data_IF_369310060013
#
_entry.id   IF_369310060013
#
_cell.length_a   1.000
_cell.length_b   1.000
_cell.length_c   1.000
_cell.angle_alpha   90.00
_cell.angle_beta   90.00
_cell.angle_gamma   90.00
#
_symmetry.space_group_name_H-M   'P 1'
#
loop_
_entity.id
_entity.type
_entity.pdbx_description
1 polymer ?
#
# COMPACT_ATOMS: atom_id res chain seq x y z
N UNK A 1 17.43 19.54 -12.40
CA UNK A 1 17.00 18.47 -11.59
C UNK A 1 15.38 18.48 -11.40
N UNK A 2 14.73 17.66 -11.83
CA UNK A 2 13.79 17.57 -12.09
C UNK A 2 12.88 16.83 -10.54
N UNK A 3 11.98 17.23 -10.30
CA UNK A 3 10.78 16.63 -9.10
C UNK A 3 10.98 15.27 -8.79
N UNK A 4 11.06 14.23 -9.62
CA UNK A 4 11.16 13.09 -9.29
C UNK A 4 12.62 13.04 -9.49
N UNK A 5 13.22 13.26 -9.49
CA UNK A 5 15.02 13.21 -8.89
C UNK A 5 15.43 13.73 -7.85
N UNK A 6 14.51 15.03 -7.41
CA UNK A 6 14.63 15.63 -5.97
C UNK A 6 14.13 14.74 -4.77
N UNK A 7 12.66 14.18 -5.01
CA UNK A 7 11.93 13.71 -4.10
C UNK A 7 12.97 12.49 -4.12
N UNK A 8 13.69 11.93 -5.06
CA UNK A 8 14.09 10.41 -4.79
C UNK A 8 15.75 10.87 -3.63
N UNK A 9 15.92 11.80 -3.17
CA UNK A 9 16.67 12.56 -2.01
C UNK A 9 16.34 12.04 -1.11
N UNK A 10 15.07 12.36 -0.41
CA UNK A 10 14.53 12.36 0.59
C UNK A 10 13.38 11.45 0.87
N UNK A 11 12.93 10.86 -0.03
CA UNK A 11 12.25 9.11 -0.07
C UNK A 11 12.37 8.49 -0.76
N UNK A 12 11.66 7.01 -0.60
CA UNK A 12 12.40 5.91 -1.01
C UNK A 12 10.80 6.01 -2.22
N UNK A 13 10.90 6.44 -3.51
CA UNK A 13 9.81 6.73 -4.61
C UNK A 13 9.26 4.82 -4.92
N UNK A 14 8.27 4.47 -4.77
CA UNK A 14 8.21 3.23 -5.49
C UNK A 14 6.72 3.38 -6.44
N UNK A 15 6.89 2.53 -7.54
CA UNK A 15 6.03 2.45 -8.18
C UNK A 15 4.36 2.08 -7.93
N UNK A 16 3.35 2.57 -7.64
CA UNK A 16 2.11 1.68 -8.05
C UNK A 16 1.56 1.41 -9.07
N UNK A 17 1.65 0.16 -9.36
CA UNK A 17 1.68 -0.62 -10.83
C UNK A 17 1.15 -2.13 -10.87
N UNK A 18 0.35 -2.79 -11.88
CA UNK A 18 0.32 -3.93 -12.25
C UNK A 18 1.02 -3.76 -13.88
N UNK A 19 1.40 -2.58 -14.19
CA UNK A 19 1.68 -2.73 -15.62
C UNK A 19 3.42 -2.26 -15.14
N UNK A 20 4.12 -3.30 -15.53
CA UNK A 20 5.60 -3.19 -15.30
C UNK A 20 6.25 -3.01 -16.23
N UNK A 21 5.81 -2.84 -17.83
CA UNK A 21 6.39 -2.60 -18.92
C UNK A 21 7.03 -0.92 -18.37
N UNK A 22 6.19 -0.44 -17.90
CA UNK A 22 6.62 1.13 -17.58
C UNK A 22 7.48 1.44 -16.28
N UNK A 23 7.80 0.65 -15.35
CA UNK A 23 8.54 0.95 -14.50
C UNK A 23 10.33 1.29 -15.01
N UNK A 24 10.58 0.38 -16.18
CA UNK A 24 11.95 0.88 -16.52
C UNK A 24 12.69 2.19 -16.56
N UNK A 25 11.33 3.26 -16.91
CA UNK A 25 11.30 4.42 -17.37
C UNK A 25 11.60 5.55 -16.19
N UNK A 26 11.02 5.18 -14.87
CA UNK A 26 11.45 5.92 -13.65
C UNK A 26 12.21 5.24 -12.65
N UNK A 27 12.73 3.96 -12.57
CA UNK A 27 13.55 3.53 -11.90
C UNK A 27 13.30 3.67 -10.29
N UNK A 28 11.90 3.16 -10.00
CA UNK A 28 11.14 3.01 -8.39
C UNK A 28 12.59 1.99 -8.15
N UNK A 29 12.42 2.34 -6.38
CA UNK A 29 12.58 1.40 -5.62
C UNK A 29 12.35 -0.03 -5.42
N UNK A 30 10.83 0.28 -5.29
CA UNK A 30 10.27 -0.93 -4.41
C UNK A 30 8.75 -0.74 -6.06
N UNK A 31 7.82 -1.84 -5.83
CA UNK A 31 6.56 -1.39 -6.14
C UNK A 31 5.71 -1.98 -4.98
N UNK A 32 4.53 -1.67 -5.89
CA UNK A 32 3.27 -2.38 -4.95
C UNK A 32 2.19 -2.71 -5.97
N UNK A 33 1.71 -3.77 -5.63
CA UNK A 33 0.34 -4.21 -5.99
C UNK A 33 -0.73 -4.28 -5.38
N UNK A 34 -1.56 -4.59 -6.18
CA UNK A 34 -3.19 -4.86 -5.35
C UNK A 34 -4.07 -5.92 -6.38
N UNK A 35 -5.17 -6.39 -5.89
CA UNK A 35 -6.15 -6.70 -6.98
C UNK A 35 -6.31 -5.74 -8.03
N UNK A 36 -7.07 -5.16 -7.85
CA UNK A 36 -6.92 -4.04 -8.66
C UNK A 36 -6.65 -3.76 -10.23
N UNK A 37 -4.80 -3.35 -9.65
CA UNK A 37 -3.76 -3.00 -10.62
C UNK A 37 -3.81 -4.53 -11.71
N UNK A 38 -3.66 -5.60 -10.63
CA UNK A 38 -3.54 -6.73 -11.67
C UNK A 38 -4.68 -6.99 -12.59
N UNK A 39 -6.12 -7.11 -12.39
CA UNK A 39 -7.41 -7.06 -13.02
C UNK A 39 -7.17 -6.20 -14.38
N UNK A 40 -6.73 -5.01 -13.88
CA UNK A 40 -6.41 -3.67 -15.11
C UNK A 40 -5.52 -4.33 -15.93
N UNK A 41 -4.21 -5.00 -15.63
CA UNK A 41 -3.04 -5.20 -16.50
C UNK A 41 -3.79 -6.74 -16.97
N UNK A 42 -4.11 -7.38 -16.71
CA UNK A 42 -4.55 -8.93 -17.32
C UNK A 42 -5.71 -8.31 -18.32
N UNK A 43 -6.44 -7.73 -18.45
CA UNK A 43 -7.05 -7.02 -19.53
C UNK A 43 -6.48 -6.26 -20.80
N UNK A 44 -5.18 -6.18 -21.06
CA UNK A 44 -4.02 -5.31 -21.63
C UNK A 44 -3.57 -6.64 -22.42
N UNK A 45 -3.56 -6.76 -23.70
CA UNK A 45 -3.12 -8.28 -24.39
C UNK A 45 -1.80 -8.06 -24.13
N UNK A 46 -0.84 -7.41 -23.53
CA UNK A 46 0.25 -7.75 -23.51
C UNK A 46 0.90 -8.58 -22.26
N UNK A 47 -0.13 -8.83 -21.33
CA UNK A 47 -0.56 -9.56 -19.66
C UNK A 47 -0.72 -10.85 -20.01
N UNK A 48 -1.95 -11.05 -21.14
CA UNK A 48 -2.98 -12.00 -21.25
C UNK A 48 -1.95 -13.45 -21.31
N UNK A 49 -0.92 -13.53 -21.89
CA UNK A 49 0.07 -14.41 -22.18
C UNK A 49 0.33 -14.85 -20.59
N UNK A 50 0.94 -14.22 -19.84
CA UNK A 50 1.01 -14.29 -18.17
C UNK A 50 -0.14 -15.35 -17.78
N UNK A 51 -1.48 -14.52 -17.63
CA UNK A 51 -2.87 -15.52 -17.29
C UNK A 51 -2.55 -16.63 -17.88
N UNK A 52 -2.85 -16.59 -19.20
CA UNK A 52 -2.96 -18.16 -20.06
C UNK A 52 -2.00 -19.08 -19.68
N UNK A 53 -0.69 -19.05 -19.32
CA UNK A 53 0.57 -19.91 -19.18
C UNK A 53 0.61 -19.91 -17.43
N UNK A 54 -0.38 -19.47 -16.69
CA UNK A 54 -0.41 -20.16 -14.93
C UNK A 54 -2.09 -20.90 -14.76
N UNK A 55 -3.08 -20.46 -16.06
CA UNK A 55 -4.28 -21.32 -15.84
C UNK A 55 -3.86 -22.43 -16.98
N UNK A 56 -2.74 -22.60 -18.08
CA UNK A 56 -2.57 -24.11 -18.62
C UNK A 56 -1.78 -24.71 -17.64
N UNK A 57 -0.43 -24.32 -16.76
CA UNK A 57 0.09 -25.11 -16.21
C UNK A 57 -0.61 -25.46 -14.67
N UNK A 58 -1.62 -24.70 -14.27
CA UNK A 58 -2.22 -24.84 -13.12
C UNK A 58 -3.58 -25.42 -12.90
N UNK A 59 -4.18 -25.70 -14.38
CA UNK A 59 -5.82 -25.98 -14.50
C UNK A 59 -6.31 -26.80 -13.27
N UNK A 60 -5.80 -27.60 -13.23
CA UNK A 60 -6.16 -28.71 -11.72
C UNK A 60 -6.20 -28.21 -10.32
N UNK A 61 -5.26 -27.22 -10.20
CA UNK A 61 -5.41 -26.76 -8.95
C UNK A 61 -6.62 -25.71 -8.61
N UNK A 62 -6.79 -25.79 -7.17
CA UNK A 62 -8.01 -24.82 -6.93
C UNK A 62 -8.05 -23.01 -7.28
N UNK A 63 -9.04 -22.01 -7.61
CA UNK A 63 -9.18 -20.84 -7.87
C UNK A 63 -8.06 -20.09 -7.51
N UNK A 64 -8.18 -20.75 -6.00
CA UNK A 64 -7.38 -19.89 -4.99
C UNK A 64 -5.71 -20.07 -5.19
N UNK A 65 -5.19 -21.36 -5.44
CA UNK A 65 -3.79 -20.95 -5.56
C UNK A 65 -3.79 -20.90 -7.37
N UNK A 66 -4.59 -20.63 -8.04
CA UNK A 66 -4.01 -20.52 -9.73
C UNK A 66 -4.28 -18.94 -9.50
N UNK A 67 -5.30 -18.01 -8.39
CA UNK A 67 -4.72 -16.46 -8.03
C UNK A 67 -3.49 -16.50 -7.60
N UNK A 68 -3.33 -17.04 -6.50
CA UNK A 68 -2.00 -16.40 -6.06
C UNK A 68 -0.50 -17.18 -6.95
N UNK A 69 -0.79 -17.94 -7.62
CA UNK A 69 0.14 -18.49 -8.74
C UNK A 69 0.60 -17.01 -9.85
N UNK A 70 -0.77 -16.00 -10.12
CA UNK A 70 -0.59 -15.39 -10.96
C UNK A 70 -0.17 -14.38 -9.89
N UNK A 71 -0.64 -13.92 -9.04
CA UNK A 71 -0.11 -12.29 -8.34
C UNK A 71 1.55 -12.74 -8.04
N UNK A 72 2.23 -14.27 -8.18
CA UNK A 72 3.51 -14.05 -7.64
C UNK A 72 3.89 -14.03 -8.96
N UNK A 73 3.60 -14.63 -10.04
CA UNK A 73 3.97 -14.77 -11.85
C UNK A 73 3.96 -12.68 -11.78
N UNK A 74 3.36 -12.40 -11.70
CA UNK A 74 3.49 -10.75 -11.99
C UNK A 74 4.27 -10.16 -10.87
N UNK A 75 4.38 -10.56 -9.75
CA UNK A 75 5.28 -10.01 -9.08
C UNK A 75 7.04 -10.66 -9.34
N UNK A 76 7.06 -11.55 -9.74
CA UNK A 76 8.63 -11.99 -10.12
C UNK A 76 8.73 -10.94 -11.62
N UNK A 77 7.79 -10.91 -12.32
CA UNK A 77 8.37 -9.66 -13.81
C UNK A 77 8.60 -8.54 -13.16
N UNK A 78 8.42 -8.27 -12.08
CA UNK A 78 8.07 -6.80 -11.04
C UNK A 78 9.50 -6.74 -10.24
N UNK A 79 9.82 -7.39 -10.13
CA UNK A 79 11.40 -7.72 -9.20
C UNK A 79 12.45 -8.24 -9.85
N UNK A 80 12.16 -8.41 -11.66
CA UNK A 80 13.32 -8.47 -12.77
C UNK A 80 13.57 -7.15 -12.94
N UNK A 81 12.50 -6.06 -12.61
CA UNK A 81 13.51 -4.72 -12.88
C UNK A 81 13.10 -3.44 -12.11
N UNK A 82 13.12 -4.01 -11.00
CA UNK A 82 13.40 -3.01 -9.42
C UNK A 82 14.54 -3.86 -9.01
N UNK A 83 15.46 -3.20 -8.25
CA UNK A 83 16.46 -3.79 -7.25
C UNK A 83 15.69 -3.64 -5.70
N UNK A 84 14.72 -3.50 -5.52
CA UNK A 84 14.46 -3.51 -3.88
C UNK A 84 13.08 -4.28 -3.87
N UNK A 85 11.99 -4.24 -3.39
CA UNK A 85 10.78 -5.16 -2.68
C UNK A 85 9.68 -4.93 -3.51
N UNK A 86 8.99 -6.29 -3.74
CA UNK A 86 7.06 -5.74 -4.39
C UNK A 86 6.47 -6.32 -3.24
N UNK A 87 5.67 -5.72 -3.05
CA UNK A 87 4.35 -5.77 -2.04
C UNK A 87 3.52 -6.39 -3.11
N UNK A 88 2.79 -7.54 -2.05
CA UNK A 88 1.57 -8.60 -3.21
C UNK A 88 0.59 -8.89 -2.12
N UNK A 89 -0.59 -8.84 -2.41
CA UNK A 89 -1.29 -8.55 -1.45
C UNK A 89 -2.53 -9.60 -1.28
N UNK A 90 -2.48 -10.27 -0.27
CA UNK A 90 -3.47 -11.49 0.07
C UNK A 90 -4.96 -11.19 -0.21
N UNK A 91 -5.86 -11.63 -0.71
CA UNK A 91 -7.20 -11.52 -1.01
C UNK A 91 -8.12 -11.37 0.35
N UNK A 92 -8.37 -9.82 -0.70
CA UNK A 92 -9.49 -9.29 0.89
C UNK A 92 -10.76 -9.77 1.23
N UNK A 93 -11.36 -11.28 0.81
CA UNK A 93 -11.80 -11.88 1.33
C UNK A 93 -11.49 -12.36 2.77
N UNK A 94 -10.04 -12.45 3.21
CA UNK A 94 -9.19 -12.80 4.48
C UNK A 94 -9.51 -11.90 5.31
N UNK A 95 -9.96 -10.62 5.43
CA UNK A 95 -9.96 -9.48 5.84
C UNK A 95 -9.82 -9.62 7.42
N UNK A 96 -10.78 -10.42 7.63
CA UNK A 96 -11.24 -10.79 8.85
C UNK A 96 -11.19 -12.01 9.73
N UNK A 97 -10.22 -13.31 9.05
CA UNK A 97 -9.42 -14.37 9.22
C UNK A 97 -8.14 -14.43 9.91
N UNK A 98 -7.63 -14.09 10.63
CA UNK A 98 -6.15 -13.92 10.92
C UNK A 98 -5.43 -15.35 10.59
N UNK A 99 -6.09 -16.61 11.18
CA UNK A 99 -5.52 -18.03 10.49
C UNK A 99 -5.72 -17.90 8.77
N UNK A 100 -6.64 -17.85 8.02
CA UNK A 100 -6.92 -18.13 6.98
C UNK A 100 -5.44 -16.80 6.13
N UNK A 101 -5.35 -15.59 6.48
CA UNK A 101 -4.24 -14.61 6.25
C UNK A 101 -3.23 -14.81 6.16
N UNK A 102 -2.54 -15.36 7.14
CA UNK A 102 -1.38 -16.22 7.64
C UNK A 102 -1.03 -17.30 6.70
N UNK A 103 -1.76 -18.78 6.76
CA UNK A 103 -1.88 -19.29 6.06
C UNK A 103 -1.44 -19.43 4.30
N UNK A 104 -2.50 -17.83 4.25
CA UNK A 104 -2.24 -17.61 2.84
C UNK A 104 -1.14 -16.70 2.20
N UNK A 105 -0.53 -16.29 3.27
CA UNK A 105 0.38 -15.47 3.21
C UNK A 105 1.94 -16.34 3.11
N UNK A 106 2.07 -17.42 4.32
CA UNK A 106 2.74 -18.54 3.62
C UNK A 106 2.71 -18.97 2.61
N UNK A 107 1.84 -19.23 2.16
CA UNK A 107 1.63 -19.97 1.16
C UNK A 107 2.05 -18.93 -0.01
N UNK A 108 1.90 -17.57 -0.12
CA UNK A 108 2.52 -16.80 -1.38
C UNK A 108 4.21 -16.64 -1.34
N UNK A 109 4.40 -16.22 -0.10
CA UNK A 109 5.91 -16.25 0.04
C UNK A 109 6.78 -17.76 -0.10
N UNK A 110 6.08 -19.17 0.18
CA UNK A 110 6.91 -20.04 -0.65
C UNK A 110 6.19 -20.07 -2.27
N UNK A 111 5.80 -19.82 -2.76
CA UNK A 111 5.62 -19.19 -4.36
C UNK A 111 6.68 -19.12 -5.41
N UNK A 112 6.67 -17.54 -4.18
CA UNK A 112 8.48 -16.83 -4.86
C UNK A 112 9.42 -17.77 -4.47
N UNK A 113 9.95 -18.23 -3.77
CA UNK A 113 10.81 -18.82 -2.71
C UNK A 113 10.86 -19.93 -4.03
N UNK A 114 9.61 -20.75 -4.46
CA UNK A 114 9.81 -21.75 -5.75
C UNK A 114 10.53 -21.22 -6.99
N UNK A 115 10.16 -19.86 -7.11
CA UNK A 115 10.48 -19.03 -8.26
C UNK A 115 12.40 -18.32 -8.08
N UNK A 116 12.75 -18.92 -6.93
CA UNK A 116 14.06 -18.18 -6.68
C UNK A 116 14.26 -16.78 -6.21
N UNK A 117 12.59 -16.44 -5.93
CA UNK A 117 13.45 -15.07 -4.98
C UNK A 117 13.15 -15.14 -3.56
N UNK A 118 14.04 -14.69 -3.05
CA UNK A 118 14.18 -14.77 -1.35
C UNK A 118 13.41 -13.65 -0.87
N UNK A 119 12.67 -14.23 0.25
CA UNK A 119 11.45 -13.49 1.22
C UNK A 119 11.88 -11.93 1.34
N UNK A 120 13.37 -11.96 1.76
CA UNK A 120 13.45 -10.32 2.21
C UNK A 120 12.95 -9.39 0.62
N UNK A 121 12.81 -9.60 -0.17
CA UNK A 121 12.32 -8.94 -1.75
C UNK A 121 10.87 -9.07 -1.54
N UNK A 122 9.95 -9.73 -0.81
CA UNK A 122 8.60 -9.71 -0.98
C UNK A 122 8.13 -8.97 0.44
N UNK A 123 7.54 -7.81 0.36
CA UNK A 123 6.21 -7.42 2.01
C UNK A 123 4.62 -8.32 1.12
N UNK A 124 4.37 -9.24 2.29
CA UNK A 124 2.84 -9.81 2.15
C UNK A 124 1.95 -8.55 2.77
N UNK A 125 1.27 -7.76 1.80
CA UNK A 125 0.04 -6.85 1.93
C UNK A 125 -0.95 -6.91 2.04
N UNK A 126 -1.90 -6.29 3.65
CA UNK A 126 -2.89 -7.04 4.51
C UNK A 126 -3.25 -5.49 4.64
N UNK A 127 -5.13 -5.87 4.81
CA UNK A 127 -5.91 -4.47 4.70
C UNK A 127 -5.45 -4.87 6.41
N UNK A 128 -5.41 -3.27 7.16
CA UNK A 128 -5.45 -2.85 8.38
C UNK A 128 -6.67 -3.26 9.31
N UNK A 129 -7.04 -4.27 9.09
CA UNK A 129 -8.35 -4.73 10.66
C UNK A 129 -7.24 -5.18 11.42
N UNK A 130 -8.63 -5.56 12.16
CA UNK A 130 -7.52 -5.93 13.36
C UNK A 130 -6.96 -6.98 13.52
N UNK A 131 -7.77 -8.44 12.69
CA UNK A 131 -7.21 -9.38 12.33
C UNK A 131 -6.24 -9.67 11.33
N UNK A 132 -6.26 -8.43 10.69
CA UNK A 132 -4.75 -8.28 9.77
C UNK A 132 -3.90 -7.80 10.34
N UNK A 133 -3.56 -7.16 11.53
CA UNK A 133 -2.57 -6.83 12.19
C UNK A 133 -2.18 -7.60 12.96
N UNK A 134 -3.21 -8.72 13.09
CA UNK A 134 -2.66 -10.01 13.99
C UNK A 134 -2.08 -11.27 13.30
N UNK A 135 -2.35 -10.80 12.15
CA UNK A 135 -1.55 -11.48 11.10
C UNK A 135 -0.43 -11.52 10.93
N UNK A 136 -0.51 -10.24 10.91
CA UNK A 136 1.30 -9.34 10.22
C UNK A 136 2.50 -9.54 11.47
N UNK A 137 1.31 -9.66 13.16
CA UNK A 137 2.46 -9.58 13.85
C UNK A 137 3.03 -10.92 14.24
N UNK A 138 2.12 -11.90 13.44
CA UNK A 138 3.07 -13.19 13.56
C UNK A 138 3.72 -13.89 12.32
N UNK A 139 3.15 -13.17 11.23
CA UNK A 139 4.10 -13.12 10.02
C UNK A 139 5.52 -12.60 10.42
N UNK A 140 5.50 -11.21 11.03
CA UNK A 140 6.95 -10.89 11.36
C UNK A 140 7.55 -11.78 12.35
N UNK A 141 6.83 -12.39 13.53
CA UNK A 141 7.71 -13.34 14.27
C UNK A 141 8.63 -14.34 13.28
N UNK A 142 8.10 -15.10 12.03
CA UNK A 142 8.70 -15.53 11.07
C UNK A 142 9.40 -15.04 10.32
N UNK A 143 9.46 -14.30 10.29
CA UNK A 143 10.58 -13.49 9.28
C UNK A 143 10.02 -12.82 8.10
N UNK A 144 8.59 -13.03 7.69
CA UNK A 144 7.91 -12.36 6.56
C UNK A 144 7.33 -11.17 6.75
N UNK A 145 8.07 -10.23 6.28
CA UNK A 145 7.70 -9.18 5.92
C UNK A 145 6.30 -8.60 5.67
N UNK A 146 6.18 -7.22 6.21
CA UNK A 146 4.34 -7.10 6.01
C UNK A 146 4.13 -5.40 5.85
N UNK A 147 3.32 -5.50 4.99
CA UNK A 147 2.88 -3.71 4.40
C UNK A 147 1.52 -4.27 4.59
N UNK A 148 0.56 -3.21 5.90
CA UNK A 148 -1.13 -3.39 6.09
C UNK A 148 -1.39 -1.90 5.33
N UNK A 149 -2.29 -2.33 4.55
CA UNK A 149 -2.95 -1.25 3.69
C UNK A 149 -4.09 -1.41 3.78
N UNK A 150 -5.32 -0.17 3.18
CA UNK A 150 -6.18 0.45 3.82
C UNK A 150 -6.32 1.38 5.41
N UNK A 151 -5.56 1.56 5.47
CA UNK A 151 -5.13 2.66 6.58
C UNK A 151 -5.44 3.82 6.39
N UNK A 152 -6.66 4.55 7.45
CA UNK A 152 -7.01 5.57 7.07
C UNK A 152 -6.81 5.92 8.65
N UNK A 153 -7.00 5.75 9.53
CA UNK A 153 -7.12 6.26 11.47
C UNK A 153 -5.52 6.06 11.62
N UNK A 154 -5.82 6.39 12.76
CA UNK A 154 -4.47 7.00 14.31
C UNK A 154 -4.48 5.70 14.41
N UNK A 155 -5.91 5.08 14.97
CA UNK A 155 -5.51 3.70 15.64
C UNK A 155 -5.09 2.89 14.99
N UNK A 156 -5.32 2.57 13.32
CA UNK A 156 -4.63 1.43 12.79
C UNK A 156 -3.05 1.53 12.95
N UNK A 157 -2.74 2.99 12.86
CA UNK A 157 -1.26 3.19 12.64
C UNK A 157 -0.76 2.38 14.03
N UNK A 158 -1.46 2.95 15.15
CA UNK A 158 -0.75 2.91 16.36
C UNK A 158 -1.17 1.16 16.76
N UNK A 159 -1.73 0.69 16.49
CA UNK A 159 -1.88 -1.04 16.52
C UNK A 159 -1.08 -1.74 15.53
N UNK A 160 -0.62 -0.91 14.23
CA UNK A 160 0.27 -1.47 13.76
C UNK A 160 1.78 -1.29 13.72
N UNK A 161 2.00 -0.29 14.72
CA UNK A 161 2.85 0.12 16.10
C UNK A 161 3.00 -0.95 16.83
N UNK A 162 2.48 -0.94 17.52
CA UNK A 162 2.58 -1.77 18.82
C UNK A 162 2.49 -3.52 17.94
N UNK A 163 2.11 -3.92 16.53
CA UNK A 163 2.46 -5.13 16.32
C UNK A 163 3.82 -5.23 15.57
N UNK A 164 4.19 -4.08 15.20
CA UNK A 164 6.38 -4.25 15.03
C UNK A 164 6.20 -4.35 13.56
N UNK A 165 4.76 -4.30 12.57
CA UNK A 165 4.93 -4.31 11.12
C UNK A 165 6.04 -3.96 10.64
N UNK A 166 6.61 -4.40 9.27
CA UNK A 166 7.87 -3.95 8.45
C UNK A 166 6.97 -2.44 8.01
N UNK A 167 5.83 -2.28 7.27
CA UNK A 167 5.44 -1.25 6.78
C UNK A 167 3.79 -1.20 6.79
N UNK A 168 3.27 0.33 6.86
CA UNK A 168 2.29 1.13 6.65
C UNK A 168 2.31 1.75 5.94
N UNK A 169 1.26 1.45 4.88
CA UNK A 169 0.34 2.50 3.66
C UNK A 169 -0.72 2.70 4.25
N UNK A 170 -0.67 4.28 4.55
CA UNK A 170 -2.30 5.09 4.95
C UNK A 170 -1.57 6.10 3.21
N UNK A 171 -3.58 5.97 3.43
CA UNK A 171 -4.44 6.72 1.99
C UNK A 171 -4.44 7.88 2.16
N UNK A 172 -3.73 8.90 1.21
CA UNK A 172 -4.07 9.80 1.00
C UNK A 172 -5.19 10.66 -0.14
N UNK A 173 -5.48 10.40 -0.94
CA UNK A 173 -6.11 10.31 -1.53
C UNK A 173 -7.85 9.95 -1.39
N UNK A 174 -7.59 9.11 -0.95
CA UNK A 174 -9.07 7.85 -0.43
C UNK A 174 -10.00 9.11 0.56
N UNK A 175 -8.95 9.70 1.75
CA UNK A 175 -9.41 10.56 2.76
C UNK A 175 -9.63 12.29 2.02
N UNK A 176 -8.66 12.43 1.16
CA UNK A 176 -9.32 13.75 0.33
C UNK A 176 -10.48 13.32 -0.31
N UNK A 177 -10.83 12.18 -0.97
CA UNK A 177 -12.36 12.36 -1.72
C UNK A 177 -13.92 11.92 -0.69
N UNK A 178 -12.99 11.34 0.42
CA UNK A 178 -14.24 11.17 1.82
C UNK A 178 -14.73 12.75 1.87
N UNK A 179 -14.00 13.92 2.20
CA UNK A 179 -13.73 15.18 3.03
C UNK A 179 -14.02 15.72 1.76
N UNK A 180 -13.99 15.61 0.76
CA UNK A 180 -14.32 16.44 -0.20
C UNK A 180 -15.77 16.05 -0.43
N UNK A 181 -16.29 14.68 -0.45
CA UNK A 181 -17.72 14.40 -0.88
C UNK A 181 -18.35 14.55 0.51
N UNK A 182 -17.77 14.97 1.60
CA UNK A 182 -18.55 15.18 2.87
C UNK A 182 -19.32 16.86 2.89
N UNK A 183 -18.13 17.68 2.47
CA UNK A 183 -18.28 18.70 2.38
C UNK A 183 -19.12 19.23 0.86
N UNK A 184 -19.28 18.71 0.08
CA UNK A 184 -20.01 18.85 -0.85
C UNK A 184 -19.89 20.39 -1.76
N UNK A 185 -20.92 21.61 -1.92
CA UNK A 185 -20.86 22.77 -2.34
C UNK A 185 -19.85 23.18 -1.42
N UNK A 186 -19.71 22.92 0.16
CA UNK A 186 -18.70 23.93 0.81
C UNK A 186 -17.47 23.61 0.53
N UNK A 187 -17.02 22.81 -0.02
CA UNK A 187 -15.35 22.72 -0.11
C UNK A 187 -14.44 23.40 -0.88
N UNK A 188 -13.77 23.84 -0.43
CA UNK A 188 -12.26 24.68 -0.79
C UNK A 188 -11.43 24.00 -1.14
N UNK A 189 -11.06 24.26 -2.69
CA UNK A 189 -10.28 23.30 -2.85
C UNK A 189 -8.77 24.07 -3.00
N UNK A 190 -8.40 25.16 -3.06
CA UNK A 190 -7.32 26.40 -2.75
C UNK A 190 -7.08 25.68 -1.13
N UNK A 191 -8.14 25.76 -0.15
CA UNK A 191 -7.39 26.24 0.93
C UNK A 191 -8.15 24.55 1.69
N UNK A 192 -7.59 23.18 1.25
CA UNK A 192 -7.19 21.86 1.10
C UNK A 192 -6.36 21.55 0.17
N UNK A 193 -5.63 22.02 0.20
CA UNK A 193 -4.50 21.73 -0.58
C UNK A 193 -3.32 21.42 -0.37
N UNK A 194 -2.19 20.74 -1.01
CA UNK A 194 -0.72 20.58 -0.40
C UNK A 194 -0.57 20.30 1.30
N UNK A 195 0.38 20.75 2.17
CA UNK A 195 0.24 20.44 3.50
C UNK A 195 -1.13 20.48 4.35
N UNK A 196 -2.38 21.17 3.82
CA UNK A 196 -3.55 21.65 4.52
C UNK A 196 -4.43 20.26 3.53
N UNK A 197 -4.27 19.75 2.51
CA UNK A 197 -4.96 18.15 2.48
C UNK A 197 -5.17 17.43 3.36
N UNK A 198 -6.81 16.90 3.58
CA UNK A 198 -6.69 16.01 4.98
C UNK A 198 -6.20 14.90 4.75
N UNK A 199 -5.79 14.22 3.93
CA UNK A 199 -5.21 13.16 3.37
C UNK A 199 -3.34 13.18 3.62
N UNK A 200 -3.17 14.05 3.72
CA UNK A 200 -1.66 14.84 3.99
C UNK A 200 -1.35 15.10 4.91
N UNK A 201 -2.16 15.32 5.75
CA UNK A 201 -2.74 15.98 7.31
C UNK A 201 -2.17 14.80 8.09
N UNK A 202 -3.15 13.22 7.60
CA UNK A 202 -3.18 11.92 7.98
C UNK A 202 -2.24 11.52 8.07
N UNK A 203 -1.07 11.41 6.86
CA UNK A 203 -0.18 10.89 6.98
C UNK A 203 1.28 11.73 7.15
N UNK A 204 1.09 12.77 7.79
CA UNK A 204 2.21 13.40 8.29
C UNK A 204 1.90 13.40 10.15
N UNK A 205 0.93 13.41 10.50
CA UNK A 205 0.56 13.01 11.78
C UNK A 205 0.91 11.73 11.86
N UNK A 206 0.75 10.96 11.71
CA UNK A 206 1.44 9.08 11.73
C UNK A 206 2.93 9.49 11.46
N UNK A 207 2.99 9.64 10.40
CA UNK A 207 4.95 9.89 10.59
C UNK A 207 5.75 10.71 11.67
N UNK A 208 5.37 11.67 12.15
CA UNK A 208 5.51 12.68 13.29
C UNK A 208 5.44 11.45 14.56
N UNK A 209 4.19 10.79 14.77
CA UNK A 209 4.11 10.07 15.94
C UNK A 209 5.20 8.87 15.70
N UNK A 210 5.40 8.38 14.38
CA UNK A 210 6.44 6.79 14.50
C UNK A 210 7.62 7.46 14.80
N UNK A 211 7.93 8.58 14.09
CA UNK A 211 9.94 9.30 14.37
C UNK A 211 9.45 9.46 15.90
N UNK A 212 8.80 10.22 16.58
CA UNK A 212 8.50 10.48 18.27
C UNK A 212 8.90 9.36 18.68
N UNK A 213 8.29 8.62 18.57
CA UNK A 213 8.43 7.20 19.29
C UNK A 213 9.00 6.21 19.38
N UNK A 214 9.87 6.40 18.30
CA UNK A 214 10.94 5.35 17.65
C UNK A 214 10.56 4.34 16.88
N UNK A 215 9.44 4.19 16.08
CA UNK A 215 8.35 3.24 15.94
C UNK A 215 9.67 2.75 14.72
N UNK A 216 9.88 1.69 14.61
CA UNK A 216 10.82 1.47 13.07
C UNK A 216 10.15 0.98 11.59
N UNK A 217 8.51 0.98 11.93
CA UNK A 217 7.76 0.40 11.18
C UNK A 217 7.68 1.81 10.36
N UNK A 218 8.17 1.47 8.64
CA UNK A 218 8.13 2.43 7.81
C UNK A 218 6.84 2.61 7.40
N UNK A 219 6.84 4.18 6.99
CA UNK A 219 5.56 5.09 6.47
C UNK A 219 5.45 4.99 4.76
N UNK A 220 4.37 4.67 4.41
CA UNK A 220 4.40 4.62 2.70
C UNK A 220 3.00 5.65 2.52
N UNK A 221 3.01 6.58 2.07
CA UNK A 221 1.71 7.21 1.79
C UNK A 221 1.52 6.86 0.30
N UNK A 222 0.43 6.36 -0.23
CA UNK A 222 -0.37 5.66 -0.75
C UNK A 222 -1.46 6.31 -1.50
N UNK A 223 -2.32 6.58 -2.57
CA UNK A 223 -3.22 6.30 -3.16
C UNK A 223 -3.16 7.96 -3.75
N UNK A 224 -2.51 8.68 -4.23
CA UNK A 224 -2.60 10.12 -4.54
C UNK A 224 -3.39 10.36 -5.44
N UNK A 225 -3.87 11.53 -5.95
CA UNK A 225 -4.83 11.93 -6.62
C UNK A 225 -3.53 13.17 -7.26
N UNK A 226 -2.74 13.91 -6.77
CA UNK A 226 -2.37 15.25 -7.10
C UNK A 226 -0.56 15.23 -7.27
N UNK A 227 0.25 15.60 -8.07
CA UNK A 227 1.50 16.31 -7.33
C UNK A 227 1.50 16.83 -6.10
N UNK A 228 0.33 17.30 -5.61
CA UNK A 228 0.69 18.96 -4.53
C UNK A 228 0.58 17.68 -3.21
N UNK A 229 -0.14 16.79 -3.27
CA UNK A 229 -0.15 15.63 -1.92
C UNK A 229 0.93 14.69 -2.30
N UNK A 230 1.85 14.57 -3.08
CA UNK A 230 3.25 14.08 -3.30
C UNK A 230 4.04 14.68 -2.55
N UNK A 231 4.32 16.44 -3.14
CA UNK A 231 5.31 17.32 -2.87
C UNK A 231 5.14 17.30 -1.35
N UNK A 232 4.09 17.55 -0.61
CA UNK A 232 3.76 17.97 0.53
C UNK A 232 3.67 16.64 1.65
N UNK A 233 4.51 15.25 1.07
CA UNK A 233 5.07 14.11 1.55
C UNK A 233 6.68 14.15 1.45
N UNK A 234 7.17 15.09 0.74
CA UNK A 234 8.81 14.97 0.39
C UNK A 234 9.49 14.44 1.77
N UNK A 235 9.95 13.45 2.15
CA UNK A 235 10.51 13.26 3.21
C UNK A 235 10.07 12.12 4.18
N UNK A 236 8.97 11.75 3.75
CA UNK A 236 8.18 10.81 3.75
C UNK A 236 9.46 9.47 3.53
N UNK A 237 9.09 8.34 4.84
CA UNK A 237 9.87 7.02 4.23
C UNK A 237 9.88 6.72 2.84
N UNK A 238 8.90 6.32 2.28
CA UNK A 238 8.26 5.66 0.87
C UNK A 238 7.02 6.74 0.93
N UNK A 239 6.65 6.49 -1.15
CA UNK A 239 5.49 6.99 -1.18
C UNK A 239 5.36 5.74 -2.68
N UNK A 240 4.36 5.09 -2.85
CA UNK A 240 3.85 4.83 -3.52
C UNK A 240 3.14 5.51 -4.66
N UNK A 241 3.79 5.85 -5.59
CA UNK A 241 2.98 6.42 -6.59
C UNK A 241 2.70 5.71 -7.71
N UNK A 242 1.42 6.25 -8.90
CA UNK A 242 1.31 6.11 -9.92
C UNK A 242 1.95 6.50 -11.06
N UNK A 243 2.00 5.64 -12.10
CA UNK A 243 2.90 6.05 -13.48
C UNK A 243 2.43 6.88 -14.19
N UNK A 244 1.36 7.66 -14.13
CA UNK A 244 0.95 8.92 -14.12
C UNK A 244 1.40 10.44 -13.71
N UNK A 245 0.82 9.86 -11.87
CA UNK A 245 1.85 11.21 -11.21
C UNK A 245 3.59 11.01 -11.50
N UNK A 246 4.13 9.99 -11.55
CA UNK A 246 5.52 10.07 -11.84
C UNK A 246 5.98 10.88 -12.96
N UNK A 247 5.55 10.73 -14.14
CA UNK A 247 5.62 11.48 -15.65
C UNK A 247 5.46 12.79 -14.93
N UNK A 248 4.95 12.99 -14.58
CA UNK A 248 4.09 14.55 -14.20
C UNK A 248 5.71 15.11 -13.01
N UNK A 249 5.98 14.05 -12.08
CA UNK A 249 6.64 14.84 -11.24
C UNK A 249 8.40 14.86 -11.79
N UNK A 250 8.62 13.66 -13.08
CA UNK A 250 9.62 13.97 -14.41
C UNK A 250 9.74 14.84 -15.04
N UNK A 251 8.39 15.43 -15.34
CA UNK A 251 8.44 16.77 -16.07
C UNK A 251 8.20 18.13 -15.43
N UNK A 252 8.20 18.43 -14.22
CA UNK A 252 8.26 19.69 -13.03
C UNK A 252 10.19 19.72 -13.02
N UNK A 253 10.36 21.05 -13.39
CA UNK A 253 11.53 21.08 -12.93
C UNK A 253 11.78 22.65 -11.63
N UNK A 254 10.59 22.70 -11.27
CA UNK A 254 10.35 23.39 -10.14
C UNK A 254 10.86 22.94 -8.93
N UNK A 255 11.74 23.51 -8.08
CA UNK A 255 12.11 23.47 -6.50
C UNK A 255 11.28 22.60 -5.98
N UNK A 256 12.07 21.60 -5.20
CA UNK A 256 11.20 20.63 -3.80
C UNK A 256 12.29 20.18 -2.81
N UNK A 257 11.57 21.28 -1.57
CA UNK A 257 12.45 21.24 -0.88
C UNK A 257 11.84 19.96 0.03
N UNK A 258 12.49 19.53 1.14
CA UNK A 258 12.14 18.71 1.94
C UNK A 258 10.97 18.95 2.89
N UNK A 259 9.94 18.37 2.89
CA UNK A 259 8.72 18.89 3.82
C UNK A 259 8.41 17.96 5.08
N UNK A 260 9.10 16.43 5.41
CA UNK A 260 9.33 16.12 6.50
C UNK A 260 10.28 15.79 6.57
N UNK A 261 10.73 15.71 8.15
CA UNK A 261 12.53 15.77 8.36
C UNK A 261 11.90 14.52 9.67
N UNK A 262 12.76 13.51 9.81
CA UNK A 262 12.50 12.67 10.94
C UNK A 262 12.88 13.27 12.03
N UNK A 263 14.36 13.64 12.30
CA UNK A 263 14.73 14.13 13.66
C UNK A 263 14.08 15.62 14.10
N UNK A 264 13.41 16.26 13.14
CA UNK A 264 12.55 17.46 13.54
C UNK A 264 11.10 17.05 15.05
N UNK A 265 10.61 15.68 13.22
CA UNK A 265 9.20 14.92 14.00
C UNK A 265 9.75 14.07 15.69
N UNK A 266 11.30 13.38 15.45
CA UNK A 266 11.38 13.22 16.91
C UNK A 266 11.59 13.90 18.05
N UNK A 267 11.72 15.01 18.27
CA UNK A 267 11.62 16.27 19.04
C UNK A 267 10.15 17.17 19.55
N UNK A 268 8.93 16.79 18.59
CA UNK A 268 7.43 16.52 19.09
C UNK A 268 6.78 15.99 19.62
N UNK A 269 6.20 16.42 20.96
CA UNK A 269 5.47 16.03 21.87
C UNK A 269 4.12 15.30 20.95
N UNK A 270 4.09 13.98 20.76
CA UNK A 270 3.17 13.31 20.52
C UNK A 270 1.90 11.97 21.31
N UNK A 271 1.08 12.20 21.41
CA UNK A 271 0.00 11.23 22.06
C UNK A 271 0.72 9.91 21.49
N UNK A 272 0.63 9.01 22.47
CA UNK A 272 1.06 7.17 21.61
C UNK A 272 0.03 6.39 22.88
N UNK A 273 -1.05 5.91 22.37
CA UNK A 273 -2.13 5.33 23.18
C UNK A 273 -1.80 3.81 23.34
N UNK A 274 -1.82 3.28 24.54
CA UNK A 274 -1.73 1.17 23.92
C UNK A 274 -3.26 1.25 23.84
N UNK A 275 -3.42 0.49 22.69
CA UNK A 275 -4.92 0.11 21.87
C UNK A 275 -5.03 -1.44 22.30
N UNK A 276 -5.56 -2.11 22.67
CA UNK A 276 -6.29 -3.46 22.70
C UNK A 276 -7.54 -3.32 21.38
N UNK A 277 -7.89 -4.64 21.64
CA UNK A 277 -8.78 -5.07 20.34
C UNK A 277 -10.12 -3.86 20.85
N UNK A 278 -10.86 -4.09 22.16
CA UNK A 278 -11.54 -3.43 22.16
C UNK A 278 -11.78 -2.16 22.14
N UNK A 279 -10.42 -1.29 22.26
CA UNK A 279 -9.98 0.39 22.27
C UNK A 279 -9.90 0.54 21.10
N UNK A 280 -9.50 -0.40 19.69
CA UNK A 280 -9.18 -0.25 18.58
C UNK A 280 -10.86 -0.31 17.61
N UNK A 281 -11.07 -0.91 17.92
CA UNK A 281 -12.67 -1.70 17.30
C UNK A 281 -13.59 -0.47 17.24
N UNK A 282 -13.59 0.88 19.09
CA UNK A 282 -13.99 1.64 19.09
C UNK A 282 -13.73 2.82 18.87
N UNK A 283 -12.21 2.75 18.07
CA UNK A 283 -11.44 4.18 18.30
C UNK A 283 -11.49 4.23 16.44
N UNK A 284 -11.83 3.18 15.92
CA UNK A 284 -12.02 3.23 14.41
C UNK A 284 -13.64 3.00 13.57
N UNK A 285 -14.48 2.58 15.00
CA UNK A 285 -15.82 3.16 14.71
C UNK A 285 -16.29 4.77 14.55
N UNK A 286 -15.78 5.22 15.62
CA UNK A 286 -16.00 6.60 16.26
C UNK A 286 -15.44 7.60 14.90
N UNK A 287 -14.11 6.63 14.31
CA UNK A 287 -13.85 7.53 13.15
C UNK A 287 -15.08 6.95 11.61
N UNK A 288 -15.63 8.02 10.84
CA UNK A 288 -16.71 7.57 10.16
C UNK A 288 -15.82 7.49 8.90
N UNK A 289 -14.98 8.71 8.77
CA UNK A 289 -14.40 8.21 7.45
C UNK A 289 -13.15 6.83 7.48
N UNK A 290 -12.61 6.93 8.32
CA UNK A 290 -11.96 5.83 7.79
C UNK A 290 -12.81 4.33 8.64
N UNK A 291 -13.83 4.26 9.10
CA UNK A 291 -15.01 3.24 9.06
C UNK A 291 -15.42 2.79 7.83
N UNK A 292 -15.85 3.58 7.25
CA UNK A 292 -16.19 3.64 5.45
C UNK A 292 -15.22 3.33 4.64
N UNK A 293 -14.07 3.67 4.56
CA UNK A 293 -13.08 3.72 3.58
C UNK A 293 -12.64 2.34 3.72
N UNK A 294 -12.44 1.80 4.67
CA UNK A 294 -12.01 0.61 5.25
C UNK A 294 -12.93 -0.38 4.42
N UNK A 295 -13.94 -0.64 4.99
CA UNK A 295 -15.06 -1.39 4.51
C UNK A 295 -15.41 -0.74 3.02
N UNK A 296 -15.14 -0.12 2.68
CA UNK A 296 -15.52 0.26 0.87
C UNK A 296 -14.45 -0.66 0.66
N UNK A 297 -13.28 0.12 0.63
CA UNK A 297 -11.87 -0.91 0.24
C UNK A 297 -11.71 -2.07 -0.35
N UNK A 298 -12.31 -3.11 1.13
CA UNK A 298 -12.24 -4.60 0.97
C UNK A 298 -13.43 -4.87 0.22
N UNK A 299 -14.58 -4.16 0.18
CA UNK A 299 -15.93 -4.36 -0.76
C UNK A 299 -15.41 -4.38 -2.03
N UNK A 300 -14.36 -3.38 -2.41
CA UNK A 300 -14.31 -3.28 -4.29
C UNK A 300 -13.01 -4.46 -4.15
N UNK A 301 -11.59 -4.80 -3.35
CA UNK A 301 -11.15 -5.42 -3.44
C UNK A 301 -11.70 -7.31 -3.64
N UNK A 302 -12.32 -7.17 -3.00
CA UNK A 302 -13.65 -8.36 -3.15
C UNK A 302 -13.72 -8.54 -4.34
N UNK A 303 -14.81 -7.51 -4.75
CA UNK A 303 -15.18 -7.51 -6.46
C UNK A 303 -14.17 -7.74 -7.29
N UNK A 304 -12.98 -7.18 -7.71
CA UNK A 304 -12.09 -7.09 -8.27
C UNK A 304 -11.59 -8.26 -7.98
N UNK A 305 -11.10 -9.25 -6.80
CA UNK A 305 -11.24 -10.66 -7.12
C UNK A 305 -11.85 -11.45 -7.72
N UNK A 306 -13.21 -11.32 -7.80
CA UNK A 306 -14.15 -11.71 -8.35
C UNK A 306 -14.33 -11.83 -9.99
N UNK A 307 -14.40 -10.67 -10.77
CA UNK A 307 -13.68 -10.30 -11.83
C UNK A 307 -12.45 -11.21 -12.29
N UNK A 308 -11.69 -11.31 -11.50
CA UNK A 308 -10.06 -11.78 -12.00
C UNK A 308 -10.47 -13.66 -12.31
N UNK A 309 -11.12 -13.87 -11.17
CA UNK A 309 -11.38 -15.26 -10.77
C UNK A 309 -11.98 -15.58 -12.54
N UNK A 310 -12.88 -14.58 -13.09
CA UNK A 310 -13.86 -15.05 -14.31
C UNK A 310 -13.11 -14.92 -15.41
N UNK A 311 -12.04 -13.66 -15.25
CA UNK A 311 -11.51 -13.80 -16.39
C UNK A 311 -10.29 -14.94 -16.83
N UNK A 312 -9.92 -16.00 -15.84
CA UNK A 312 -9.51 -17.31 -14.95
C UNK A 312 -10.00 -18.44 -15.55
N UNK A 313 -11.52 -18.03 -15.78
CA UNK A 313 -12.31 -19.52 -16.43
C UNK A 313 -12.38 -19.42 -17.88
N UNK A 314 -12.53 -18.17 -18.34
CA UNK A 314 -12.59 -17.76 -19.29
C UNK A 314 -11.83 -17.91 -20.80
#
# INVERSE_FOLDING_TARGET
MNQLQALKLYTTVVADTGDFLQLAQYKPQDATTNPSLILKAVKKPEYLPLLREVVAAHGKASMDEQIDRLIVRFGCEILSLIPGRVSTEVDARWSFDTAATVARAQRIIALYQAQGVAKERVLIKIAATWEGIQAAAQLQQQGIATNLTLLFAHAQAVACGQARVQLISPFVGRIYDWHKKAAGAAWDEAARSGAQDPGVMSVTHIFHAYKHHGIATEVMGASFRNVGQITALAGCDLLTISPELLAQLAACNDPLPQALDAKASAAMEMPWPHLNEADFRLALNQDAMATEKLAEGIRAFCTDAVQLEALMKA
#
